data_IF_687103478680
#
_entry.id   IF_687103478680
#
_cell.length_a   1.000
_cell.length_b   1.000
_cell.length_c   1.000
_cell.angle_alpha   90.00
_cell.angle_beta   90.00
_cell.angle_gamma   90.00
#
_symmetry.space_group_name_H-M   'P 1'
#
loop_
_entity.id
_entity.type
_entity.pdbx_description
1 polymer ?
#
# COMPACT_ATOMS: atom_id res chain seq x y z
N UNK A 1 20.76 -0.30 -9.93
CA UNK A 1 21.15 -0.22 -11.55
C UNK A 1 19.84 0.18 -12.48
N UNK A 2 18.54 -0.64 -12.37
CA UNK A 2 17.23 -0.18 -13.05
C UNK A 2 17.15 1.16 -13.32
N UNK A 3 16.65 1.74 -11.44
CA UNK A 3 16.28 3.19 -11.47
C UNK A 3 17.12 4.23 -12.86
N UNK A 4 18.37 3.82 -12.23
CA UNK A 4 19.30 4.45 -13.16
C UNK A 4 18.84 4.52 -14.48
N UNK A 5 18.39 3.55 -15.02
CA UNK A 5 18.48 2.96 -16.79
C UNK A 5 16.98 3.70 -17.20
N UNK A 6 16.02 3.61 -15.71
CA UNK A 6 14.56 3.99 -16.43
C UNK A 6 14.77 6.07 -16.64
N UNK A 7 15.88 6.48 -15.75
CA UNK A 7 16.35 7.54 -15.78
C UNK A 7 16.89 8.04 -17.10
N UNK A 8 17.45 7.42 -17.32
CA UNK A 8 18.39 7.63 -18.74
C UNK A 8 17.32 7.30 -20.04
N UNK A 9 16.11 6.56 -19.51
CA UNK A 9 15.57 6.47 -20.95
C UNK A 9 14.90 7.41 -20.89
N UNK A 10 14.01 8.22 -19.45
CA UNK A 10 13.16 8.99 -20.21
C UNK A 10 14.09 10.40 -20.34
N UNK A 11 15.44 10.73 -19.96
CA UNK A 11 16.50 11.35 -20.74
C UNK A 11 16.27 11.77 -21.98
N UNK A 12 17.03 10.67 -22.42
CA UNK A 12 16.84 10.16 -24.45
C UNK A 12 15.43 10.00 -24.93
N UNK A 13 14.26 10.00 -23.94
CA UNK A 13 12.80 10.11 -25.12
C UNK A 13 12.54 12.07 -25.34
N UNK A 14 13.01 12.24 -23.95
CA UNK A 14 12.57 13.48 -23.90
C UNK A 14 13.54 14.70 -25.17
N UNK A 15 14.82 14.23 -25.08
CA UNK A 15 15.88 14.45 -25.54
C UNK A 15 15.24 14.36 -27.48
N UNK A 16 15.18 13.25 -27.79
CA UNK A 16 14.38 12.80 -28.99
C UNK A 16 13.30 13.67 -29.74
N UNK A 17 12.21 13.84 -28.35
CA UNK A 17 11.01 15.06 -28.55
C UNK A 17 11.40 16.45 -28.60
N UNK A 18 12.71 16.46 -28.07
CA UNK A 18 13.27 18.30 -28.89
C UNK A 18 14.12 18.31 -29.48
N UNK A 19 14.61 17.40 -30.37
CA UNK A 19 14.93 17.59 -31.45
C UNK A 19 16.89 17.73 -30.60
N UNK A 20 17.07 17.86 -29.48
CA UNK A 20 18.41 17.65 -29.16
C UNK A 20 19.25 16.43 -28.37
N UNK A 21 18.50 15.13 -29.19
CA UNK A 21 19.19 13.91 -28.94
C UNK A 21 19.77 13.23 -30.04
N UNK A 22 20.48 11.61 -29.69
CA UNK A 22 20.26 10.92 -30.97
C UNK A 22 19.12 10.80 -31.52
N UNK A 23 18.97 9.75 -32.66
CA UNK A 23 18.03 9.84 -33.68
C UNK A 23 17.11 8.39 -32.74
N UNK A 24 18.05 7.89 -31.96
CA UNK A 24 17.55 6.17 -30.80
C UNK A 24 17.87 6.45 -29.98
N UNK A 25 16.93 6.12 -28.75
CA UNK A 25 17.17 5.81 -27.18
C UNK A 25 18.16 4.66 -27.36
N UNK A 26 19.58 5.10 -26.69
CA UNK A 26 20.14 4.28 -26.73
C UNK A 26 20.20 3.20 -25.65
N UNK A 27 19.15 3.61 -24.60
CA UNK A 27 18.91 2.69 -23.67
C UNK A 27 17.50 1.33 -24.01
N UNK A 28 18.38 0.02 -24.40
CA UNK A 28 17.26 -1.12 -24.96
C UNK A 28 16.09 -0.98 -24.20
N UNK A 29 14.87 -0.65 -24.69
CA UNK A 29 13.58 -0.84 -24.65
C UNK A 29 13.15 -2.65 -23.94
N UNK A 30 12.31 -3.01 -23.96
CA UNK A 30 11.91 -4.62 -23.59
C UNK A 30 11.32 -5.16 -24.78
N UNK A 31 10.93 -6.21 -24.81
CA UNK A 31 10.71 -6.49 -26.22
C UNK A 31 8.88 -6.19 -26.43
N UNK A 32 8.06 -6.31 -25.13
CA UNK A 32 6.91 -5.90 -24.69
C UNK A 32 6.44 -4.14 -24.58
N UNK A 33 8.04 -3.68 -24.57
CA UNK A 33 7.52 -1.78 -24.80
C UNK A 33 7.42 -1.79 -26.47
N UNK A 34 8.25 -2.60 -27.13
CA UNK A 34 8.55 -2.32 -28.65
C UNK A 34 7.10 -2.80 -29.44
N UNK A 35 6.26 -3.93 -28.84
CA UNK A 35 4.78 -4.39 -28.94
C UNK A 35 4.15 -3.67 -29.04
N UNK A 36 3.95 -2.85 -28.09
CA UNK A 36 3.04 -1.98 -27.50
C UNK A 36 2.76 -0.01 -28.80
N UNK A 37 3.57 0.11 -28.85
CA UNK A 37 4.14 0.95 -30.36
C UNK A 37 3.84 0.23 -31.57
N UNK A 38 3.75 -1.26 -32.04
CA UNK A 38 2.76 -1.99 -32.48
C UNK A 38 1.84 -2.60 -32.78
N UNK A 39 0.99 -2.20 -31.81
CA UNK A 39 -0.24 -2.25 -31.29
C UNK A 39 -1.24 -2.36 -32.69
N UNK A 40 -0.95 -1.89 -33.47
CA UNK A 40 -2.08 -2.41 -35.09
C UNK A 40 -1.80 -3.35 -35.94
N UNK A 41 -0.78 -4.32 -35.42
CA UNK A 41 -0.39 -5.22 -36.48
C UNK A 41 -0.86 -6.69 -35.38
N UNK A 42 -1.83 -7.48 -35.65
CA UNK A 42 -1.92 -8.68 -35.64
C UNK A 42 -2.64 -9.15 -34.21
N UNK A 43 -3.99 -10.14 -33.73
CA UNK A 43 -4.60 -10.59 -33.19
C UNK A 43 -3.76 -12.08 -32.78
N UNK A 44 -3.15 -12.92 -33.24
CA UNK A 44 -2.80 -14.28 -33.39
C UNK A 44 -1.59 -14.64 -33.16
N UNK A 45 -0.76 -13.83 -31.90
CA UNK A 45 0.30 -14.81 -31.11
C UNK A 45 -0.06 -15.01 -29.52
N UNK A 46 0.27 -16.17 -29.23
CA UNK A 46 0.04 -16.47 -28.18
C UNK A 46 1.18 -15.69 -26.66
N UNK A 47 1.06 -15.41 -25.97
CA UNK A 47 1.81 -14.77 -25.14
C UNK A 47 3.28 -14.98 -24.87
N UNK A 48 4.36 -14.80 -25.43
CA UNK A 48 5.49 -15.31 -25.07
C UNK A 48 6.27 -14.52 -23.97
N UNK A 49 6.66 -15.33 -23.45
CA UNK A 49 7.30 -14.82 -22.34
C UNK A 49 8.40 -13.28 -22.32
N UNK A 50 8.10 -12.30 -21.70
CA UNK A 50 8.39 -11.48 -21.68
C UNK A 50 10.19 -11.43 -21.49
N UNK A 51 11.06 -11.23 -22.38
CA UNK A 51 12.29 -11.44 -22.41
C UNK A 51 12.71 -10.05 -22.30
N UNK A 52 13.82 -9.45 -20.85
CA UNK A 52 13.41 -8.49 -20.22
C UNK A 52 14.37 -7.88 -21.09
N UNK A 53 14.13 -6.64 -20.75
CA UNK A 53 15.15 -5.40 -21.34
C UNK A 53 16.49 -5.47 -21.41
N UNK A 54 18.04 -5.32 -22.37
CA UNK A 54 19.07 -5.69 -21.84
C UNK A 54 19.87 -4.94 -20.90
N UNK A 55 20.61 -5.39 -19.84
CA UNK A 55 21.41 -4.73 -18.68
C UNK A 55 20.23 -4.20 -17.33
N UNK A 56 19.00 -4.43 -17.69
CA UNK A 56 18.03 -4.80 -16.10
C UNK A 56 17.85 -6.22 -15.36
N UNK A 57 18.65 -5.98 -14.09
CA UNK A 57 18.62 -6.73 -12.96
C UNK A 57 17.40 -7.65 -12.68
N UNK A 58 17.09 -8.57 -12.66
CA UNK A 58 16.37 -9.28 -11.81
C UNK A 58 15.94 -8.77 -10.68
N UNK A 59 14.96 -7.94 -10.32
CA UNK A 59 14.63 -7.53 -8.88
C UNK A 59 14.14 -9.23 -8.28
N UNK A 60 15.13 -9.33 -7.42
CA UNK A 60 14.68 -10.69 -6.30
C UNK A 60 13.30 -10.00 -5.65
N UNK A 61 12.36 -10.73 -6.24
CA UNK A 61 10.93 -10.53 -5.47
C UNK A 61 10.80 -11.06 -3.66
N UNK A 62 11.20 -9.73 -3.00
CA UNK A 62 11.34 -10.15 -1.36
C UNK A 62 9.98 -9.75 -0.87
N UNK A 63 9.78 -10.57 0.17
CA UNK A 63 8.58 -10.45 0.77
C UNK A 63 8.37 -8.98 1.82
N UNK A 64 7.56 -8.25 1.44
CA UNK A 64 7.53 -6.90 1.92
C UNK A 64 7.16 -7.18 3.76
N UNK A 65 8.68 -6.18 4.10
CA UNK A 65 9.11 -6.31 6.02
C UNK A 65 8.29 -5.72 6.09
N UNK A 66 7.24 -6.51 7.42
CA UNK A 66 6.34 -6.11 8.50
C UNK A 66 7.25 -5.38 9.49
N UNK A 67 6.55 -4.91 10.08
CA UNK A 67 7.84 -4.72 11.41
C UNK A 67 6.78 -5.43 12.67
N UNK A 68 7.43 -5.78 14.11
CA UNK A 68 7.23 -6.92 14.56
C UNK A 68 6.66 -5.55 15.16
N UNK A 69 5.66 -5.78 16.65
CA UNK A 69 4.96 -4.99 17.37
C UNK A 69 6.22 -4.62 18.46
N UNK A 70 6.91 -5.55 18.73
CA UNK A 70 7.88 -5.04 19.38
C UNK A 70 9.15 -4.05 18.73
N UNK A 71 9.63 -3.92 17.56
CA UNK A 71 10.62 -3.46 16.88
C UNK A 71 9.59 -1.98 16.75
N UNK A 72 8.36 -1.71 16.67
CA UNK A 72 7.44 -0.85 16.76
C UNK A 72 7.31 -0.06 17.78
N UNK A 73 7.43 -0.26 19.16
CA UNK A 73 7.46 -0.25 20.27
C UNK A 73 8.73 0.36 20.77
N UNK A 74 9.62 0.06 20.23
CA UNK A 74 10.92 0.00 20.14
C UNK A 74 10.95 1.85 19.73
N UNK A 75 10.55 1.50 18.39
CA UNK A 75 11.06 3.21 17.55
C UNK A 75 10.09 4.45 18.27
N UNK A 76 8.75 3.77 18.71
CA UNK A 76 8.04 4.62 19.45
C UNK A 76 8.14 5.23 20.42
N UNK A 77 9.21 4.33 21.35
CA UNK A 77 9.55 5.09 22.22
C UNK A 77 11.07 6.11 22.04
N UNK A 78 11.39 5.84 21.17
CA UNK A 78 12.91 6.18 20.92
C UNK A 78 12.37 7.93 20.22
N UNK A 79 11.11 7.79 20.36
CA UNK A 79 10.91 9.60 19.59
C UNK A 79 10.43 9.90 20.58
N UNK A 80 11.10 11.27 20.25
CA UNK A 80 11.25 12.34 21.73
C UNK A 80 10.00 13.73 21.68
N UNK A 81 9.21 13.78 20.58
CA UNK A 81 8.10 14.77 20.39
C UNK A 81 6.89 14.21 20.24
N UNK A 82 5.55 14.66 20.16
CA UNK A 82 4.64 14.69 20.56
C UNK A 82 4.05 14.63 18.22
N UNK A 83 5.11 15.71 17.74
CA UNK A 83 4.95 15.28 16.57
C UNK A 83 5.51 14.57 16.27
N UNK A 84 6.70 14.04 16.14
CA UNK A 84 7.12 12.64 15.65
C UNK A 84 6.28 11.41 16.16
N UNK A 85 5.82 11.05 17.42
CA UNK A 85 5.00 10.53 17.52
C UNK A 85 3.29 10.08 16.95
N UNK A 86 2.99 11.64 16.43
CA UNK A 86 2.05 11.43 15.73
C UNK A 86 2.13 10.96 14.65
N UNK A 87 3.74 11.27 13.67
CA UNK A 87 3.89 10.96 12.42
C UNK A 87 3.30 9.36 12.03
N UNK A 88 4.70 8.94 12.82
CA UNK A 88 4.81 7.49 13.45
C UNK A 88 2.96 6.54 13.71
N UNK A 89 2.72 7.16 14.52
CA UNK A 89 1.42 6.25 15.02
C UNK A 89 0.28 6.60 13.73
N UNK A 90 0.16 7.80 13.13
CA UNK A 90 -0.67 7.84 12.03
C UNK A 90 -0.31 7.42 10.56
N UNK A 91 1.21 7.05 10.25
CA UNK A 91 1.77 6.24 9.44
C UNK A 91 1.24 4.83 9.53
N UNK A 92 1.35 4.24 10.34
CA UNK A 92 1.09 3.16 11.02
C UNK A 92 -0.79 2.58 10.96
N UNK A 93 -1.30 3.68 11.23
CA UNK A 93 -2.72 3.28 11.52
C UNK A 93 -3.79 3.53 10.53
N UNK A 94 -3.24 4.28 9.09
CA UNK A 94 -3.79 4.51 7.59
C UNK A 94 -2.73 4.08 6.89
N UNK A 95 -2.09 3.77 6.71
CA UNK A 95 -1.09 3.25 5.73
C UNK A 95 -0.69 4.57 4.53
N UNK A 96 -0.87 5.71 4.95
CA UNK A 96 -0.89 6.43 4.36
C UNK A 96 1.06 6.51 3.82
N UNK A 97 1.32 7.27 2.39
CA UNK A 97 1.88 7.19 1.98
C UNK A 97 3.18 8.13 2.61
N UNK A 98 3.95 8.48 2.55
CA UNK A 98 4.59 9.81 2.77
C UNK A 98 4.36 11.07 2.47
N UNK A 99 4.25 11.25 1.18
CA UNK A 99 3.61 12.63 0.61
C UNK A 99 2.60 12.71 0.97
N UNK A 100 1.41 11.82 1.14
CA UNK A 100 0.26 11.76 1.00
C UNK A 100 0.14 12.64 2.84
N UNK A 101 0.70 12.06 4.14
CA UNK A 101 0.68 12.39 5.13
C UNK A 101 1.32 13.76 5.11
N UNK A 102 2.59 14.12 4.46
CA UNK A 102 3.02 15.63 4.64
C UNK A 102 2.45 16.57 3.71
N UNK A 103 1.24 16.00 2.79
CA UNK A 103 0.33 16.85 2.66
C UNK A 103 -0.99 17.65 3.71
N UNK A 104 -1.15 16.82 4.86
CA UNK A 104 -1.98 17.12 5.21
C UNK A 104 -2.68 18.51 5.45
N UNK A 105 -3.13 19.12 5.72
CA UNK A 105 -3.70 20.35 6.81
C UNK A 105 -4.57 20.21 7.28
N UNK A 106 -4.55 21.24 8.25
CA UNK A 106 -5.17 21.66 9.69
C UNK A 106 -6.99 21.12 9.06
N UNK A 107 -7.37 22.34 8.23
CA UNK A 107 -8.67 21.70 7.67
C UNK A 107 -9.56 20.75 6.79
N UNK A 108 -8.42 19.84 7.13
CA UNK A 108 -8.42 18.27 6.48
C UNK A 108 -8.36 17.52 7.47
N UNK A 109 -8.65 17.93 9.03
CA UNK A 109 -8.80 16.73 10.05
C UNK A 109 -10.03 16.73 10.77
N UNK A 110 -10.82 15.65 10.84
CA UNK A 110 -12.24 15.49 11.27
C UNK A 110 -12.02 14.91 12.79
N UNK A 111 -12.22 15.86 13.63
CA UNK A 111 -11.82 15.12 14.89
C UNK A 111 -12.91 14.19 15.78
N UNK A 112 -13.72 14.57 15.32
CA UNK A 112 -15.56 13.91 15.57
C UNK A 112 -15.46 12.23 15.38
N UNK A 113 -15.10 11.95 14.27
CA UNK A 113 -15.15 11.27 13.46
C UNK A 113 -13.41 10.02 13.15
N UNK A 114 -12.43 11.05 13.56
CA UNK A 114 -10.95 10.54 13.94
C UNK A 114 -10.68 9.95 12.34
N UNK A 115 -10.90 11.09 11.29
CA UNK A 115 -10.73 10.53 9.87
C UNK A 115 -9.90 12.24 9.60
N UNK A 116 -9.63 11.95 8.62
CA UNK A 116 -8.50 13.16 7.47
C UNK A 116 -9.11 12.88 5.85
N UNK A 117 -8.90 14.07 5.43
CA UNK A 117 -8.96 14.27 3.54
C UNK A 117 -7.39 14.13 3.98
N UNK A 118 -7.04 13.59 2.34
CA UNK A 118 -5.84 13.25 1.63
C UNK A 118 -5.87 13.48 0.32
N UNK A 119 -5.15 14.12 -0.07
CA UNK A 119 -4.49 14.04 -1.69
C UNK A 119 -3.71 13.13 -2.33
N UNK A 120 -4.77 12.19 -2.54
CA UNK A 120 -4.07 10.66 -3.18
C UNK A 120 -2.45 11.24 -4.30
N UNK A 121 -1.38 10.03 -4.09
CA UNK A 121 -0.40 10.93 -5.42
C UNK A 121 -1.14 10.37 -6.82
N UNK A 122 -1.09 11.24 -7.68
CA UNK A 122 -1.69 11.17 -8.83
C UNK A 122 -3.32 11.44 -8.79
N UNK A 123 -3.68 11.98 -8.14
CA UNK A 123 -5.21 12.11 -8.02
C UNK A 123 -6.15 12.89 -8.79
N UNK A 124 -4.99 13.52 -9.04
CA UNK A 124 -5.68 14.82 -10.29
C UNK A 124 -6.15 16.12 -8.88
N UNK A 125 -6.01 16.12 -7.63
CA UNK A 125 -6.62 16.46 -6.64
C UNK A 125 -7.85 16.48 -6.37
N UNK A 126 -8.04 15.34 -6.09
CA UNK A 126 -9.61 14.19 -5.78
C UNK A 126 -9.09 14.50 -4.60
N UNK A 127 -9.83 14.68 -3.47
CA UNK A 127 -9.47 14.11 -1.88
C UNK A 127 -10.33 12.96 -1.49
N UNK A 128 -9.45 12.06 -0.45
CA UNK A 128 -10.01 10.66 -0.41
C UNK A 128 -10.07 10.99 1.30
N UNK A 129 -11.29 10.50 2.21
CA UNK A 129 -11.57 10.18 3.39
C UNK A 129 -10.65 9.07 3.73
N UNK A 130 -9.52 9.44 4.61
CA UNK A 130 -8.76 7.98 5.27
C UNK A 130 -9.21 8.24 6.72
N UNK A 131 -9.22 6.78 7.27
CA UNK A 131 -9.40 6.71 8.84
C UNK A 131 -8.19 6.72 9.48
N UNK A 132 -8.19 7.10 10.84
CA UNK A 132 -7.01 7.04 11.23
C UNK A 132 -7.37 6.55 12.93
N UNK A 133 -6.32 5.72 13.39
CA UNK A 133 -6.78 5.30 15.02
C UNK A 133 -7.12 6.36 15.72
N UNK A 134 -8.11 5.89 17.01
CA UNK A 134 -8.51 7.16 18.00
C UNK A 134 -6.65 7.42 18.66
N UNK A 135 -5.88 5.95 18.97
CA UNK A 135 -4.43 6.52 19.48
C UNK A 135 -3.87 6.94 18.80
N UNK A 136 -3.66 6.99 17.45
CA UNK A 136 -3.32 7.82 16.63
C UNK A 136 -3.51 9.19 16.65
N UNK A 137 -4.93 9.52 16.49
CA UNK A 137 -5.70 10.78 16.76
C UNK A 137 -5.29 11.47 17.68
N UNK A 138 -5.31 11.16 18.91
CA UNK A 138 -4.72 11.45 19.97
C UNK A 138 -3.60 11.95 20.30
N UNK A 139 -2.10 11.89 19.54
CA UNK A 139 -0.89 12.00 19.37
C UNK A 139 -0.97 13.37 18.41
N UNK A 140 -2.20 13.58 16.85
CA UNK A 140 -2.37 14.61 16.62
C UNK A 140 -2.88 15.36 17.24
N UNK A 141 -3.55 15.42 17.99
CA UNK A 141 -4.21 16.41 19.13
C UNK A 141 -3.21 16.89 20.07
N UNK A 142 -2.42 15.94 20.57
CA UNK A 142 -1.45 16.40 21.74
C UNK A 142 -0.12 17.82 21.06
N UNK A 143 0.20 17.11 19.75
CA UNK A 143 1.33 17.90 18.86
C UNK A 143 0.41 19.06 18.71
N UNK A 144 -1.39 19.05 18.17
CA UNK A 144 -1.82 20.18 18.03
C UNK A 144 -2.00 21.26 18.99
N UNK A 145 -1.44 20.71 20.00
CA UNK A 145 -2.21 21.58 21.31
C UNK A 145 -1.00 22.62 21.86
N UNK A 146 0.10 21.58 21.56
CA UNK A 146 1.71 22.14 21.71
C UNK A 146 1.66 23.75 20.51
N UNK A 147 0.54 23.87 19.53
CA UNK A 147 0.87 24.84 18.78
C UNK A 147 0.12 25.91 18.89
N UNK A 148 0.21 27.41 18.24
CA UNK A 148 -1.18 28.23 17.93
C UNK A 148 -1.64 27.85 17.32
N UNK A 149 -2.83 28.14 17.39
CA UNK A 149 -4.35 27.85 16.60
C UNK A 149 -3.97 28.64 15.15
N UNK A 150 -3.45 27.87 14.11
CA UNK A 150 -3.62 28.16 12.89
C UNK A 150 -4.45 28.52 11.50
N UNK A 151 -4.50 28.73 10.30
CA UNK A 151 -5.43 28.65 9.27
C UNK A 151 -5.94 27.30 8.80
N UNK A 152 -6.73 26.85 8.51
CA UNK A 152 -6.98 25.68 7.84
C UNK A 152 -6.11 25.05 6.85
N UNK A 153 -5.42 26.07 6.26
CA UNK A 153 -4.92 25.54 5.03
C UNK A 153 -2.72 25.12 5.69
N UNK A 154 -2.91 25.39 7.09
CA UNK A 154 -1.94 24.98 7.38
C UNK A 154 -1.36 23.64 7.79
N UNK A 155 -0.11 23.61 7.34
CA UNK A 155 0.20 22.19 7.20
C UNK A 155 0.38 21.61 8.37
N UNK A 156 -0.76 20.32 8.64
CA UNK A 156 -0.40 19.43 10.06
C UNK A 156 0.95 19.51 10.64
N UNK A 157 1.75 18.77 9.45
CA UNK A 157 3.31 18.97 10.01
C UNK A 157 3.94 19.76 9.81
N UNK A 158 4.73 20.79 10.88
CA UNK A 158 6.03 21.63 11.21
C UNK A 158 7.32 21.56 10.99
N UNK A 159 8.25 21.98 11.28
CA UNK A 159 9.31 22.11 11.95
C UNK A 159 9.13 22.52 13.19
N UNK A 160 10.07 22.02 14.47
CA UNK A 160 10.23 22.50 15.52
C UNK A 160 11.03 23.30 15.92
N UNK A 161 11.95 23.96 14.81
CA UNK A 161 13.42 24.59 15.30
C UNK A 161 13.10 25.72 14.30
N UNK A 162 13.91 26.82 14.93
CA UNK A 162 13.81 28.25 13.75
C UNK A 162 12.20 28.10 13.42
N UNK A 163 12.43 29.24 12.39
CA UNK A 163 10.93 29.57 11.84
C UNK A 163 10.01 28.33 11.38
N UNK A 164 9.00 28.36 11.74
CA UNK A 164 8.30 27.35 11.28
C UNK A 164 7.58 27.06 10.09
N UNK A 165 7.89 25.89 9.75
CA UNK A 165 7.89 25.80 7.91
C UNK A 165 6.86 24.53 7.76
N UNK A 166 6.86 23.83 6.47
CA UNK A 166 6.54 22.85 6.76
C UNK A 166 7.25 21.48 6.67
N UNK A 167 7.12 20.46 7.11
CA UNK A 167 8.05 19.52 7.19
C UNK A 167 8.04 18.78 5.89
N UNK A 168 9.39 18.80 5.40
CA UNK A 168 10.05 18.15 4.62
C UNK A 168 10.29 16.78 4.37
N UNK A 169 10.09 16.24 3.21
CA UNK A 169 10.45 14.61 3.10
C UNK A 169 11.53 13.63 4.10
N UNK A 170 12.90 14.88 3.59
CA UNK A 170 13.78 14.75 4.45
C UNK A 170 14.02 14.96 5.75
N UNK A 171 13.54 16.05 5.80
CA UNK A 171 13.18 16.53 7.44
C UNK A 171 12.62 15.22 8.44
N UNK A 172 11.37 14.64 7.45
CA UNK A 172 10.76 13.54 8.22
C UNK A 172 11.72 12.09 8.29
N UNK A 173 12.38 12.14 7.36
CA UNK A 173 13.03 10.43 6.99
C UNK A 173 14.19 10.81 8.23
N UNK A 174 15.12 11.90 8.51
CA UNK A 174 15.76 12.18 10.01
C UNK A 174 15.14 11.99 10.96
N UNK A 175 13.76 12.05 11.23
CA UNK A 175 13.32 11.25 12.20
C UNK A 175 13.64 10.02 12.51
N UNK A 176 13.26 9.03 11.34
CA UNK A 176 13.81 7.47 11.57
C UNK A 176 15.03 7.44 11.83
N UNK A 177 15.96 7.81 11.42
CA UNK A 177 17.42 7.68 11.04
C UNK A 177 18.12 7.79 12.49
N UNK A 178 17.47 9.25 13.10
CA UNK A 178 17.89 9.43 14.18
C UNK A 178 17.58 8.02 15.44
N UNK A 179 16.12 7.64 15.31
CA UNK A 179 15.63 6.33 15.88
C UNK A 179 16.37 4.95 15.80
N UNK A 180 16.59 4.96 14.18
CA UNK A 180 17.31 3.73 13.96
C UNK A 180 18.45 3.81 14.43
N UNK A 181 19.54 4.77 14.13
CA UNK A 181 20.88 5.15 15.14
C UNK A 181 20.75 4.60 16.43
N UNK A 182 19.96 4.77 17.08
CA UNK A 182 20.00 4.52 18.78
C UNK A 182 19.66 2.90 18.45
N UNK A 183 18.79 2.03 18.17
CA UNK A 183 18.45 0.76 18.14
C UNK A 183 18.90 -0.31 17.27
N UNK A 184 20.16 0.22 16.37
CA UNK A 184 20.38 -0.68 14.99
C UNK A 184 19.81 -1.09 13.85
N UNK A 185 18.49 -0.29 13.59
CA UNK A 185 17.71 -0.60 12.61
C UNK A 185 17.78 -0.09 11.46
N UNK A 186 16.91 0.08 10.57
CA UNK A 186 16.75 0.48 9.25
C UNK A 186 15.32 1.17 8.73
N UNK A 187 14.32 1.36 9.78
CA UNK A 187 12.75 1.13 9.58
C UNK A 187 12.84 2.59 8.71
N UNK A 188 11.49 2.62 7.75
CA UNK A 188 11.50 4.03 6.83
C UNK A 188 9.97 3.67 7.36
N UNK A 189 9.52 4.85 6.92
CA UNK A 189 7.64 4.94 6.36
C UNK A 189 7.14 4.18 5.66
N UNK A 190 8.19 3.92 4.18
CA UNK A 190 7.18 2.47 3.64
C UNK A 190 7.26 1.72 4.88
N UNK A 191 7.96 1.09 5.56
CA UNK A 191 7.96 -0.18 6.59
C UNK A 191 6.48 0.01 7.37
N UNK A 192 6.20 0.62 7.83
CA UNK A 192 5.08 1.32 8.43
C UNK A 192 3.65 0.97 7.61
N UNK A 193 3.77 1.86 6.35
CA UNK A 193 3.12 1.28 5.27
C UNK A 193 2.43 -0.64 4.93
N UNK A 194 3.78 -0.93 4.49
CA UNK A 194 3.52 -2.46 4.48
C UNK A 194 3.15 -3.12 6.25
N UNK A 195 3.40 -2.60 6.84
CA UNK A 195 2.76 -3.44 8.50
C UNK A 195 1.38 -3.15 8.71
N UNK A 196 0.84 -2.07 8.28
CA UNK A 196 -0.69 -1.91 8.07
C UNK A 196 -1.46 -2.74 6.76
N UNK A 197 -0.43 -2.77 5.77
CA UNK A 197 -1.29 -3.75 4.74
C UNK A 197 -1.08 -5.35 5.40
N UNK A 198 0.00 -5.77 5.67
CA UNK A 198 0.14 -6.59 6.03
C UNK A 198 -0.82 -7.36 7.21
N UNK A 199 -1.06 -6.79 8.28
CA UNK A 199 -2.43 -6.61 9.00
C UNK A 199 -4.13 -6.53 8.40
N UNK A 200 -4.04 -5.79 7.30
CA UNK A 200 -5.49 -5.94 6.84
C UNK A 200 -5.05 -7.20 6.15
N UNK A 201 -4.25 -7.60 5.61
CA UNK A 201 -4.33 -9.10 4.58
C UNK A 201 -4.38 -10.24 5.75
N UNK A 202 -4.03 -9.97 6.99
CA UNK A 202 -4.31 -11.15 7.88
C UNK A 202 -5.88 -11.12 8.85
N UNK A 203 -6.60 -10.33 8.18
CA UNK A 203 -7.67 -10.21 8.99
C UNK A 203 -8.79 -11.10 7.67
N UNK A 204 -9.58 -11.92 8.45
CA UNK A 204 -10.33 -12.80 7.68
C UNK A 204 -11.29 -12.10 7.47
N UNK A 205 -11.90 -11.03 7.67
CA UNK A 205 -13.28 -10.33 6.96
C UNK A 205 -12.74 -9.57 6.09
N UNK A 206 -11.65 -8.89 5.92
CA UNK A 206 -11.16 -7.88 5.00
C UNK A 206 -10.92 -8.93 3.23
N UNK A 207 -11.57 -8.29 2.46
CA UNK A 207 -11.23 -8.54 0.87
C UNK A 207 -10.39 -8.02 0.38
N UNK A 208 -9.60 -8.75 -0.62
CA UNK A 208 -8.11 -8.04 -1.86
C UNK A 208 -8.85 -6.55 -1.69
N UNK A 209 -10.39 -6.83 -2.48
CA UNK A 209 -11.31 -5.44 -2.97
C UNK A 209 -11.26 -4.07 -1.67
N UNK A 210 -11.28 -4.61 -1.43
CA UNK A 210 -11.50 -3.37 0.35
C UNK A 210 -9.92 -3.16 0.29
N UNK A 211 -9.04 -4.14 0.90
CA UNK A 211 -7.67 -3.59 1.09
C UNK A 211 -7.13 -2.94 -0.33
N UNK A 212 -6.96 -2.82 -1.32
CA UNK A 212 -7.32 -2.05 -2.99
C UNK A 212 -7.41 -0.87 -2.58
N UNK A 213 -8.87 -0.56 -1.81
CA UNK A 213 -9.64 0.37 -1.54
C UNK A 213 -8.73 1.39 -1.00
N UNK A 214 -8.91 0.34 0.93
CA UNK A 214 -8.23 1.31 1.64
C UNK A 214 -6.54 1.71 1.49
N UNK A 215 -5.92 0.95 0.74
CA UNK A 215 -4.56 1.15 0.22
C UNK A 215 -4.15 2.29 -0.63
N UNK A 216 -5.26 2.53 -1.63
CA UNK A 216 -5.44 3.33 -2.47
C UNK A 216 -3.80 3.15 -3.83
N UNK A 217 -4.04 1.53 -3.97
CA UNK A 217 -3.10 1.03 -4.86
C UNK A 217 -4.16 1.08 -6.30
N UNK A 218 -3.61 1.54 -7.30
CA UNK A 218 -3.41 1.63 -8.45
C UNK A 218 -3.73 0.04 -8.93
N UNK A 219 -3.13 -0.43 -9.08
CA UNK A 219 -3.01 -1.85 -9.51
C UNK A 219 -2.90 -3.10 -8.38
N UNK A 220 -4.24 -3.93 -8.77
CA UNK A 220 -4.26 -4.96 -7.49
C UNK A 220 -2.86 -5.46 -7.55
N UNK A 221 -1.89 -5.78 -8.44
CA UNK A 221 -0.68 -6.70 -8.40
C UNK A 221 0.21 -6.30 -6.82
N UNK A 222 -0.25 -5.20 -6.94
CA UNK A 222 0.53 -4.27 -5.21
C UNK A 222 -0.05 -4.64 -4.16
N UNK A 223 -1.51 -5.15 -4.04
CA UNK A 223 -2.35 -5.50 -3.13
C UNK A 223 -1.72 -7.20 -3.10
N UNK A 224 -1.58 -7.81 -3.95
CA UNK A 224 -1.92 -9.32 -4.01
C UNK A 224 -0.43 -9.59 -3.36
N UNK A 225 0.49 -9.04 -3.25
CA UNK A 225 1.83 -9.24 -3.23
C UNK A 225 2.00 -9.50 -1.84
N UNK A 226 0.91 -9.24 -0.61
CA UNK A 226 0.71 -8.99 0.66
C UNK A 226 -0.29 -10.37 1.24
N UNK A 227 -1.22 -11.02 -0.03
CA UNK A 227 -1.74 -12.14 0.64
C UNK A 227 -0.84 -13.67 -0.11
N UNK A 228 0.34 -13.54 -0.31
CA UNK A 228 0.87 -15.17 -0.92
C UNK A 228 0.70 -15.90 0.53
N UNK A 229 -0.29 -16.77 0.59
CA UNK A 229 -0.42 -17.65 1.11
C UNK A 229 0.91 -18.64 1.81
N UNK A 230 1.74 -18.66 3.14
CA UNK A 230 3.21 -19.64 3.12
C UNK A 230 2.38 -21.04 2.62
N UNK A 231 3.53 -21.71 2.47
CA UNK A 231 3.36 -23.33 1.79
C UNK A 231 2.58 -24.14 3.03
N UNK A 232 3.17 -23.82 4.25
CA UNK A 232 2.51 -24.43 5.48
C UNK A 232 1.52 -23.97 5.69
N UNK A 233 1.04 -22.55 5.75
CA UNK A 233 -0.67 -22.59 5.59
C UNK A 233 -1.37 -23.29 4.30
N UNK A 234 -0.99 -23.43 3.42
CA UNK A 234 -1.99 -24.18 1.96
C UNK A 234 -1.65 -25.26 2.47
N UNK A 235 -1.07 -26.03 3.15
CA UNK A 235 -1.11 -27.69 3.59
C UNK A 235 -2.04 -27.35 4.81
N UNK A 236 -2.19 -26.82 5.75
CA UNK A 236 -3.22 -26.26 6.64
C UNK A 236 -4.94 -26.56 6.10
N UNK A 237 -4.80 -25.78 5.36
CA UNK A 237 -5.96 -25.29 4.37
C UNK A 237 -6.73 -26.69 3.75
N UNK A 238 -5.22 -26.87 3.29
CA UNK A 238 -6.09 -28.12 2.22
C UNK A 238 -6.25 -29.64 3.51
N UNK A 239 -6.05 -29.69 4.13
CA UNK A 239 -5.84 -30.73 5.11
C UNK A 239 -7.42 -30.71 6.06
N UNK A 240 -7.38 -29.04 6.27
CA UNK A 240 -9.17 -28.58 6.53
C UNK A 240 -10.29 -28.86 5.64
N UNK A 241 -9.84 -28.74 3.87
CA UNK A 241 -10.59 -28.96 3.02
C UNK A 241 -11.02 -30.41 3.17
N UNK A 242 -10.05 -30.98 3.05
CA UNK A 242 -10.05 -32.68 3.26
C UNK A 242 -11.04 -33.63 4.14
N UNK A 243 -10.33 -32.78 5.56
CA UNK A 243 -11.38 -33.43 6.60
C UNK A 243 -12.66 -32.67 7.01
N UNK A 244 -13.04 -31.64 5.95
CA UNK A 244 -14.88 -31.27 5.91
C UNK A 244 -15.58 -32.01 6.00
N UNK A 245 -16.33 -32.26 7.12
CA UNK A 245 -17.49 -33.34 6.94
C UNK A 245 -18.37 -32.72 5.77
N UNK A 246 -19.05 -33.76 4.72
CA UNK A 246 -20.36 -33.44 4.10
C UNK A 246 -21.12 -32.30 4.26
N UNK A 247 -21.79 -31.76 3.41
CA UNK A 247 -22.22 -30.30 3.47
C UNK A 247 -23.85 -30.97 3.72
N UNK A 248 -24.95 -30.61 4.66
CA UNK A 248 -26.10 -31.16 4.64
C UNK A 248 -26.62 -30.89 3.89
N UNK A 249 -27.73 -32.29 3.45
CA UNK A 249 -28.40 -31.65 1.87
C UNK A 249 -29.41 -30.37 2.05
N UNK A 250 -29.24 -30.01 1.07
CA UNK A 250 -30.22 -28.52 0.75
C UNK A 250 -31.40 -28.78 1.47
N UNK A 251 -32.09 -27.78 1.58
CA UNK A 251 -33.48 -27.78 2.53
C UNK A 251 -34.21 -28.13 1.17
N UNK A 252 -35.45 -28.24 1.56
CA UNK A 252 -36.21 -28.93 0.64
C UNK A 252 -36.75 -27.12 0.17
N UNK A 253 -36.89 -26.94 -1.44
CA UNK A 253 -37.71 -25.77 -1.96
C UNK A 253 -39.01 -25.68 -1.32
N UNK A 254 -39.39 -24.26 -0.49
CA UNK A 254 -40.76 -23.85 -0.18
C UNK A 254 -41.63 -24.42 -1.40
N UNK A 255 -42.69 -25.29 -0.95
CA UNK A 255 -43.81 -25.81 -1.63
C UNK A 255 -43.27 -26.97 -1.74
N UNK A 256 -42.25 -27.74 -1.60
CA UNK A 256 -42.55 -29.30 -1.93
C UNK A 256 -42.45 -29.72 -0.37
N UNK A 257 -43.20 -31.14 -0.17
CA UNK A 257 -43.02 -32.20 0.83
C UNK A 257 -41.39 -32.67 0.58
N UNK A 258 -41.18 -33.05 1.46
CA UNK A 258 -39.60 -34.03 1.67
C UNK A 258 -39.75 -35.51 1.11
N UNK A 259 -41.35 -36.07 1.11
CA UNK A 259 -41.58 -36.99 0.18
C UNK A 259 -41.38 -37.08 -1.21
N UNK A 260 -41.86 -35.49 -1.62
CA UNK A 260 -42.57 -35.55 -3.70
C UNK A 260 -40.51 -34.98 -3.86
N UNK A 261 -39.92 -34.78 -3.22
CA UNK A 261 -38.46 -35.20 -3.68
C UNK A 261 -37.96 -36.34 -3.72
N UNK A 262 -38.41 -36.95 -2.51
CA UNK A 262 -37.92 -38.55 -3.08
C UNK A 262 -38.37 -39.27 -4.36
N UNK A 263 -39.99 -39.16 -4.77
CA UNK A 263 -40.23 -39.52 -5.45
C UNK A 263 -39.87 -38.87 -7.67
N UNK A 264 -39.42 -38.01 -6.91
CA UNK A 264 -39.14 -37.24 -8.20
C UNK A 264 -37.52 -37.20 -8.48
N UNK A 265 -36.76 -37.63 -7.36
CA UNK A 265 -34.93 -37.63 -7.58
C UNK A 265 -34.59 -39.19 -7.06
N UNK A 266 -35.26 -40.21 -6.78
CA UNK A 266 -35.37 -41.56 -6.17
C UNK A 266 -34.58 -41.46 -4.84
N UNK A 267 -34.59 -42.50 -4.47
CA UNK A 267 -33.61 -42.76 -3.14
C UNK A 267 -32.52 -43.19 -3.67
N UNK A 268 -31.36 -42.64 -3.35
CA UNK A 268 -29.89 -43.18 -3.46
C UNK A 268 -30.02 -44.37 -2.37
N UNK A 269 -29.66 -45.69 -3.06
CA UNK A 269 -29.31 -46.56 -2.14
C UNK A 269 -27.54 -46.80 -1.43
#
# INVERSE_FOLDING_TARGET
MNRRLSSLSGFYEFALESDLGPLINPVPKSRADLTRLDAHRQHFDSPRPEKRAPYRQKLVDRAPRALSDALYEEVFTSLRTNRDRAIVATAISSGLRASELLSMRRGMLHAADHTADIIPKGGNGSRVLVRISPAAYLWIARYLAERPAGPPEESVWMTLRGTPRPLSYWAMRQILERSNALLGSNVTMHDFRHTFCMRLAQDENMTIAEMQELMRHASIASTTRYLRPSVTELIDKLDQHWNRPPAPPPAPAKGYAAEDLHVLFGRDS
#
